data_IF_558553636458
#
_entry.id   IF_558553636458
#
_cell.length_a   1.000
_cell.length_b   1.000
_cell.length_c   1.000
_cell.angle_alpha   90.00
_cell.angle_beta   90.00
_cell.angle_gamma   90.00
#
_symmetry.space_group_name_H-M   'P 1'
#
loop_
_entity.id
_entity.type
_entity.pdbx_description
1 polymer ?
#
# COMPACT_ATOMS: atom_id res chain seq x y z
N UNK A 1 -10.37 44.24 10.73
CA UNK A 1 -10.70 43.40 10.39
C UNK A 1 -9.46 42.30 9.40
N UNK A 2 -9.16 41.36 10.22
CA UNK A 2 -7.62 40.76 9.93
C UNK A 2 -7.68 39.37 10.40
N UNK A 3 -8.45 39.09 11.65
CA UNK A 3 -7.78 37.84 12.33
C UNK A 3 -8.82 36.73 11.68
N UNK A 4 -10.13 37.04 11.43
CA UNK A 4 -10.98 35.80 10.86
C UNK A 4 -10.42 35.58 9.15
N UNK A 5 -9.56 36.21 8.77
CA UNK A 5 -9.33 35.92 7.50
C UNK A 5 -8.06 34.49 7.75
N UNK A 6 -7.09 35.01 8.72
CA UNK A 6 -5.82 33.70 8.77
C UNK A 6 -6.09 32.18 9.59
N UNK A 7 -7.29 32.05 10.55
CA UNK A 7 -7.60 30.80 11.16
C UNK A 7 -8.38 30.07 9.52
N UNK A 8 -9.49 31.06 9.00
CA UNK A 8 -9.69 30.48 7.50
C UNK A 8 -9.02 30.00 5.88
N UNK A 9 -7.44 30.74 6.25
CA UNK A 9 -6.33 30.25 5.42
C UNK A 9 -5.68 28.93 5.91
N UNK A 10 -5.67 28.69 7.32
CA UNK A 10 -4.84 27.73 7.78
C UNK A 10 -5.72 26.58 7.41
N UNK A 11 -7.07 26.71 7.88
CA UNK A 11 -7.35 25.41 8.04
C UNK A 11 -7.62 25.27 6.11
N UNK A 12 -7.99 25.84 5.00
CA UNK A 12 -7.64 25.45 3.57
C UNK A 12 -5.74 24.76 3.83
N UNK A 13 -5.37 26.13 3.84
CA UNK A 13 -3.97 24.90 3.46
C UNK A 13 -3.33 23.57 4.12
N UNK A 14 -4.45 23.01 5.19
CA UNK A 14 -4.25 21.84 5.68
C UNK A 14 -5.06 21.00 5.15
N UNK A 15 -6.17 21.07 4.62
CA UNK A 15 -6.99 20.55 3.78
C UNK A 15 -6.36 19.94 2.55
N UNK A 16 -5.68 20.90 2.05
CA UNK A 16 -4.81 20.90 1.11
C UNK A 16 -3.70 20.13 1.10
N UNK A 17 -2.86 20.13 2.17
CA UNK A 17 -1.57 19.18 2.71
C UNK A 17 -2.26 17.47 2.61
N UNK A 18 -3.36 17.68 3.50
CA UNK A 18 -4.39 16.20 3.74
C UNK A 18 -4.38 15.14 2.24
N UNK A 19 -5.28 16.23 1.24
CA UNK A 19 -5.77 15.85 -0.15
C UNK A 19 -4.38 15.52 -0.69
N UNK A 20 -2.89 16.05 -0.71
CA UNK A 20 -1.86 16.08 -1.64
C UNK A 20 -1.53 14.45 -0.91
N UNK A 21 -1.04 14.74 0.91
CA UNK A 21 -0.48 13.73 1.48
C UNK A 21 -1.33 12.31 0.78
N UNK A 22 -2.72 12.35 0.71
CA UNK A 22 -3.00 10.91 0.23
C UNK A 22 -2.99 10.79 -0.83
N UNK A 23 -2.76 11.28 -1.79
CA UNK A 23 -2.80 11.36 -3.62
C UNK A 23 -1.21 10.36 -3.53
N UNK A 24 -0.04 11.49 -3.23
CA UNK A 24 1.23 10.62 -2.88
C UNK A 24 1.79 9.62 -2.09
N UNK A 25 1.13 9.09 -0.62
CA UNK A 25 0.87 7.72 -0.23
C UNK A 25 0.84 6.82 -1.06
N UNK A 26 -0.77 7.20 -1.99
CA UNK A 26 -1.27 6.21 -2.99
C UNK A 26 -1.29 5.25 -3.64
N UNK A 27 0.05 6.68 -4.45
CA UNK A 27 0.98 6.50 -5.26
C UNK A 27 2.07 5.39 -4.81
N UNK A 28 2.36 5.92 -3.97
CA UNK A 28 3.60 5.24 -3.32
C UNK A 28 2.95 3.70 -2.98
N UNK A 29 2.06 3.76 -2.42
CA UNK A 29 1.73 1.95 -2.13
C UNK A 29 0.80 1.16 -3.28
N UNK A 30 0.57 1.98 -4.17
CA UNK A 30 0.57 1.30 -6.11
C UNK A 30 1.44 0.83 -6.36
N UNK A 31 2.91 1.76 -6.58
CA UNK A 31 4.38 1.15 -6.57
C UNK A 31 4.49 0.02 -5.87
N UNK A 32 4.70 0.68 -5.02
CA UNK A 32 5.21 -0.44 -3.77
C UNK A 32 4.73 -2.24 -3.81
N UNK A 33 3.01 -2.23 -4.08
CA UNK A 33 2.51 -3.36 -4.33
C UNK A 33 2.63 -3.91 -5.55
N UNK A 34 2.64 -3.04 -6.81
CA UNK A 34 3.04 -3.55 -8.08
C UNK A 34 4.65 -4.34 -8.45
N UNK A 35 5.40 -3.60 -7.59
CA UNK A 35 6.43 -3.89 -7.51
C UNK A 35 6.99 -5.23 -6.45
N UNK A 36 6.52 -5.63 -5.65
CA UNK A 36 6.77 -6.65 -4.52
C UNK A 36 6.48 -8.04 -4.88
N UNK A 37 7.19 -8.98 -5.42
CA UNK A 37 7.47 -10.03 -5.69
C UNK A 37 6.40 -10.92 -4.88
N UNK A 38 4.89 -11.59 -5.39
CA UNK A 38 4.14 -12.17 -4.64
C UNK A 38 4.39 -13.52 -3.76
N UNK A 39 5.62 -14.19 -4.21
CA UNK A 39 6.52 -15.01 -3.72
C UNK A 39 7.23 -15.02 -2.97
N UNK A 40 8.03 -13.66 -2.77
CA UNK A 40 9.04 -13.08 -2.04
C UNK A 40 8.55 -13.90 -0.55
N UNK A 41 9.11 -14.80 0.54
CA UNK A 41 9.55 -15.04 1.64
C UNK A 41 8.21 -16.54 1.56
N UNK A 42 8.21 -17.02 0.39
CA UNK A 42 7.28 -18.17 0.34
C UNK A 42 8.82 -19.25 0.71
N UNK A 43 8.52 -20.06 2.13
CA UNK A 43 9.38 -20.94 2.34
C UNK A 43 8.84 -22.35 1.62
N UNK A 44 10.24 -23.03 1.56
CA UNK A 44 9.91 -24.26 0.54
C UNK A 44 8.79 -25.28 0.84
N UNK A 45 8.88 -25.45 2.09
CA UNK A 45 7.87 -26.02 2.36
C UNK A 45 6.58 -25.80 1.96
N UNK A 46 6.04 -24.36 2.16
CA UNK A 46 4.69 -23.80 1.79
C UNK A 46 4.75 -23.96 0.00
N UNK A 47 5.82 -24.04 -0.74
CA UNK A 47 5.51 -24.18 -1.84
C UNK A 47 5.33 -25.43 -2.57
N UNK A 48 6.13 -26.34 -1.72
CA UNK A 48 5.64 -28.11 -1.72
C UNK A 48 3.96 -28.00 -1.32
N UNK A 49 3.85 -27.85 -0.46
CA UNK A 49 2.51 -28.02 0.26
C UNK A 49 1.44 -27.27 -0.39
N UNK A 50 1.53 -26.39 -1.42
CA UNK A 50 0.95 -25.83 -2.40
C UNK A 50 0.91 -26.54 -3.57
N UNK A 51 2.11 -27.28 -4.29
CA UNK A 51 2.46 -27.50 -5.23
C UNK A 51 1.17 -29.16 -4.99
N UNK A 52 1.32 -29.73 -4.14
CA UNK A 52 0.44 -30.85 -3.58
C UNK A 52 -1.02 -30.81 -3.63
N UNK A 53 -1.18 -29.76 -2.97
CA UNK A 53 -2.97 -29.70 -2.92
C UNK A 53 -3.47 -29.09 -4.22
N UNK A 54 -2.29 -28.71 -5.60
CA UNK A 54 -2.51 -28.65 -7.11
C UNK A 54 -2.45 -30.05 -7.38
N UNK A 55 -1.76 -30.90 -6.86
CA UNK A 55 -1.68 -32.37 -7.79
C UNK A 55 -0.02 -32.10 -8.41
N UNK A 56 0.73 -31.28 -8.70
CA UNK A 56 1.74 -30.54 -9.64
C UNK A 56 2.87 -31.65 -8.98
N UNK A 57 2.76 -32.08 -7.57
CA UNK A 57 3.79 -33.37 -6.91
C UNK A 57 2.75 -34.32 -6.10
N UNK A 58 2.91 -35.79 -5.78
CA UNK A 58 1.99 -36.33 -5.22
C UNK A 58 3.36 -36.69 -3.74
N UNK A 59 2.47 -35.81 -2.60
CA UNK A 59 2.89 -36.46 -1.13
C UNK A 59 3.22 -37.88 -1.12
N UNK A 60 4.13 -38.71 -0.86
CA UNK A 60 4.62 -39.96 -0.72
C UNK A 60 3.02 -40.15 0.61
#
# INVERSE_FOLDING_TARGET
MSVMNAGRFHLRSLLLGIGIGIIITSIASLIYLAGRDPFEGISDEQVIARAEKLGMVMGE
#
